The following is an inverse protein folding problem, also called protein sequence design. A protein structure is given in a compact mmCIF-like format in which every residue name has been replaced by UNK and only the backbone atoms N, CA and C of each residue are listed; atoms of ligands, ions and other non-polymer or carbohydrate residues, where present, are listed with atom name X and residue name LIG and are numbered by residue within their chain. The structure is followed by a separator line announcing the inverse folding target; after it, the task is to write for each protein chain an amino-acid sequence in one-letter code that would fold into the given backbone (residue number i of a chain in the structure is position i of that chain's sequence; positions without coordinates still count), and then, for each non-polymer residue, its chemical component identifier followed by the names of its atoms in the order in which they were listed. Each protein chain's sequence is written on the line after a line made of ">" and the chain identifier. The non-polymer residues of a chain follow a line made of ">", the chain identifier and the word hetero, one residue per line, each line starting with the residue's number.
data_IF_541730381447
#
_entry.id   IF_541730381447
#
_cell.length_a   1.000
_cell.length_b   1.000
_cell.length_c   1.000
_cell.angle_alpha   90.00
_cell.angle_beta   90.00
_cell.angle_gamma   90.00
#
_symmetry.space_group_name_H-M   'P 1'
#
loop_
_entity.id
_entity.type
_entity.pdbx_description
1 polymer ?
#
# COMPACT_ATOMS: atom_id res chain seq x y z
N UNK A 1 -4.71 -8.36 -53.83
CA UNK A 1 -4.70 -9.59 -52.46
C UNK A 1 -4.20 -8.85 -51.00
N UNK A 2 -4.42 -7.90 -50.62
CA UNK A 2 -4.35 -8.04 -49.03
C UNK A 2 -4.65 -8.95 -48.05
N UNK A 3 -3.72 -9.35 -46.65
CA UNK A 3 -5.18 -10.76 -46.43
C UNK A 3 -5.24 -9.36 -45.35
N UNK A 4 -6.54 -9.97 -44.92
CA UNK A 4 -6.65 -9.19 -43.54
C UNK A 4 -6.26 -9.92 -42.62
N UNK A 5 -6.35 -8.28 -41.68
CA UNK A 5 -6.01 -8.50 -40.51
C UNK A 5 -7.23 -8.82 -39.66
N UNK A 6 -7.44 -10.21 -39.25
CA UNK A 6 -8.47 -10.45 -38.10
C UNK A 6 -7.56 -10.60 -37.33
N UNK A 7 -7.50 -9.72 -36.24
CA UNK A 7 -6.89 -9.59 -34.82
C UNK A 7 -8.04 -8.74 -33.94
N UNK A 8 -9.32 -9.83 -33.95
CA UNK A 8 -10.24 -9.72 -32.41
C UNK A 8 -9.62 -9.65 -31.35
N UNK A 9 -9.54 -8.11 -30.97
CA UNK A 9 -9.06 -7.44 -29.29
C UNK A 9 -10.36 -8.45 -28.58
N UNK A 10 -10.34 -9.44 -28.39
CA UNK A 10 -11.12 -9.74 -27.00
C UNK A 10 -11.15 -8.49 -26.13
N UNK A 11 -11.87 -7.91 -26.04
CA UNK A 11 -12.30 -6.75 -24.96
C UNK A 11 -13.01 -7.82 -23.89
N UNK A 12 -12.39 -7.80 -22.96
CA UNK A 12 -12.70 -8.30 -21.68
C UNK A 12 -13.46 -7.37 -20.90
N UNK A 13 -14.92 -7.64 -21.35
CA UNK A 13 -15.85 -6.95 -20.39
C UNK A 13 -15.49 -7.00 -18.96
N UNK A 14 -16.07 -5.76 -18.65
CA UNK A 14 -15.46 -5.29 -17.40
C UNK A 14 -16.63 -6.21 -16.39
N UNK A 15 -16.32 -6.42 -15.30
CA UNK A 15 -17.04 -6.64 -14.43
C UNK A 15 -18.67 -6.37 -14.49
N UNK A 16 -19.89 -6.75 -14.25
CA UNK A 16 -20.86 -6.23 -13.91
C UNK A 16 -21.00 -5.05 -12.41
N UNK A 17 -20.61 -5.46 -11.56
CA UNK A 17 -20.65 -5.17 -10.29
C UNK A 17 -19.35 -4.06 -9.57
N UNK A 18 -18.78 -3.61 -10.49
CA UNK A 18 -17.88 -2.96 -10.16
C UNK A 18 -16.63 -2.85 -9.23
N UNK A 19 -16.69 -3.72 -8.30
CA UNK A 19 -15.34 -4.37 -7.61
C UNK A 19 -14.44 -5.09 -8.22
N UNK A 20 -13.36 -4.25 -8.53
CA UNK A 20 -12.23 -4.54 -9.30
C UNK A 20 -11.42 -5.23 -8.36
N UNK A 21 -11.48 -4.86 -6.95
CA UNK A 21 -10.58 -5.41 -6.08
C UNK A 21 -10.96 -6.21 -4.97
N UNK A 22 -11.25 -7.43 -5.11
CA UNK A 22 -12.32 -8.49 -4.16
C UNK A 22 -11.52 -8.50 -2.68
N UNK A 23 -12.99 -8.52 -2.03
CA UNK A 23 -12.77 -8.79 -0.57
C UNK A 23 -12.76 -10.06 0.17
N UNK A 24 -12.21 -9.88 1.00
CA UNK A 24 -12.25 -11.64 1.06
C UNK A 24 -13.01 -11.64 3.04
N UNK A 25 -13.34 -12.45 3.32
CA UNK A 25 -14.19 -12.61 4.89
C UNK A 25 -13.44 -14.19 5.19
N UNK A 26 -12.53 -14.33 5.64
CA UNK A 26 -12.26 -15.57 5.83
C UNK A 26 -13.13 -16.38 7.15
N UNK A 27 -13.58 -17.19 7.40
CA UNK A 27 -13.71 -17.67 8.88
C UNK A 27 -12.73 -18.05 9.69
N UNK A 28 -12.78 -18.22 11.40
CA UNK A 28 -11.67 -18.37 11.79
C UNK A 28 -11.01 -19.85 11.02
N UNK A 29 -11.38 -21.22 10.34
CA UNK A 29 -11.10 -22.09 9.94
C UNK A 29 -10.40 -22.15 9.03
N UNK A 30 -10.87 -20.94 8.09
CA UNK A 30 -9.99 -20.87 6.97
C UNK A 30 -8.66 -19.77 6.93
N UNK A 31 -8.73 -19.33 8.38
CA UNK A 31 -7.68 -18.25 8.19
C UNK A 31 -6.55 -18.53 9.47
N UNK A 32 -6.87 -20.02 9.69
CA UNK A 32 -5.56 -21.47 10.46
C UNK A 32 -4.40 -20.88 9.95
N UNK A 33 -4.19 -21.54 8.16
CA UNK A 33 -3.03 -21.15 7.75
C UNK A 33 -2.75 -19.97 6.41
N UNK A 34 -2.04 -18.71 6.28
CA UNK A 34 -1.76 -17.90 5.59
C UNK A 34 -1.84 -18.43 4.10
N UNK A 35 -0.37 -19.52 4.36
CA UNK A 35 -0.08 -19.80 2.76
C UNK A 35 -1.27 -20.68 2.25
N UNK A 36 -2.20 -21.59 2.86
CA UNK A 36 -3.17 -22.37 2.16
C UNK A 36 -4.19 -21.54 1.79
N UNK A 37 -4.72 -20.94 3.06
CA UNK A 37 -5.87 -19.86 2.26
C UNK A 37 -5.42 -18.88 0.84
N UNK A 38 -3.92 -18.14 1.18
CA UNK A 38 -3.30 -17.37 0.09
C UNK A 38 -3.70 -18.36 -1.28
N UNK A 39 -3.03 -19.39 -1.48
CA UNK A 39 -2.64 -20.11 -2.46
C UNK A 39 -3.81 -20.85 -2.78
N UNK A 40 -4.96 -21.23 -2.13
CA UNK A 40 -6.58 -22.04 -2.23
C UNK A 40 -7.62 -21.45 -2.76
N UNK A 41 -7.71 -20.27 -2.08
CA UNK A 41 -8.67 -19.25 -2.54
C UNK A 41 -8.75 -17.62 -2.78
N UNK A 42 -7.71 -17.32 -2.82
CA UNK A 42 -7.07 -15.70 -2.88
C UNK A 42 -6.65 -15.59 -4.07
N UNK A 43 -5.21 -16.73 -4.47
CA UNK A 43 -4.44 -16.32 -5.38
C UNK A 43 -5.23 -16.91 -6.87
N UNK A 44 -6.38 -17.63 -6.29
CA UNK A 44 -7.16 -17.98 -8.34
C UNK A 44 -8.09 -17.23 -8.62
N UNK A 45 -8.72 -16.27 -7.75
CA UNK A 45 -9.65 -14.77 -7.95
C UNK A 45 -8.91 -13.60 -8.44
N UNK A 46 -7.19 -13.65 -7.76
CA UNK A 46 -6.50 -12.25 -7.58
C UNK A 46 -5.64 -12.10 -8.91
N UNK A 47 -5.40 -13.28 -9.21
CA UNK A 47 -4.03 -13.40 -10.17
C UNK A 47 -4.23 -12.51 -11.46
N UNK A 48 -5.15 -12.37 -12.22
CA UNK A 48 -5.42 -10.76 -12.90
C UNK A 48 -5.79 -9.56 -12.51
N UNK A 49 -6.06 -9.76 -11.15
CA UNK A 49 -6.17 -8.35 -11.00
C UNK A 49 -4.81 -7.68 -9.67
N UNK A 50 -3.73 -8.75 -9.17
CA UNK A 50 -2.72 -7.77 -8.68
C UNK A 50 -2.80 -7.53 -6.89
N UNK A 51 -4.13 -6.94 -6.96
CA UNK A 51 -4.54 -6.64 -5.45
C UNK A 51 -5.62 -7.13 -4.73
N UNK A 52 -6.19 -7.70 -3.13
CA UNK A 52 -6.95 -7.75 -2.75
C UNK A 52 -6.80 -7.26 -1.61
N UNK A 53 -8.44 -7.59 -0.64
CA UNK A 53 -8.36 -6.80 0.49
C UNK A 53 -8.68 -8.35 1.67
N UNK A 54 -8.60 -7.98 2.35
CA UNK A 54 -8.57 -9.65 3.51
C UNK A 54 -8.90 -9.24 4.88
N UNK A 55 -10.56 -9.28 5.27
CA UNK A 55 -10.78 -8.58 6.54
C UNK A 55 -10.73 -10.10 7.15
N UNK A 56 -10.10 -9.88 8.18
CA UNK A 56 -9.73 -11.31 9.29
C UNK A 56 -10.48 -11.40 10.41
N UNK A 57 -11.00 -12.46 10.62
CA UNK A 57 -12.13 -13.05 11.38
C UNK A 57 -12.34 -11.85 12.59
N UNK A 58 -13.48 -11.65 13.45
CA UNK A 58 -13.87 -10.64 14.47
C UNK A 58 -12.88 -11.59 15.81
N UNK A 59 -12.26 -10.47 16.36
CA UNK A 59 -11.46 -11.40 17.32
C UNK A 59 -10.00 -11.96 17.10
N UNK A 60 -9.42 -12.18 15.69
CA UNK A 60 -8.53 -12.55 15.50
C UNK A 60 -7.12 -11.79 15.86
N UNK A 61 -7.22 -10.50 16.03
CA UNK A 61 -5.77 -9.88 16.94
C UNK A 61 -6.42 -8.71 16.71
N UNK A 62 -5.79 -7.96 18.61
CA UNK A 62 -6.20 -6.47 18.43
C UNK A 62 -5.04 -6.26 19.58
N UNK A 63 -4.47 -5.24 19.34
CA UNK A 63 -3.20 -5.04 20.16
C UNK A 63 -3.45 -3.21 20.35
N UNK A 64 -3.17 -3.06 21.66
CA UNK A 64 -3.47 -1.60 22.20
C UNK A 64 -2.14 -0.99 21.46
N UNK A 65 -1.87 0.27 21.03
CA UNK A 65 -0.96 1.14 20.75
C UNK A 65 -0.47 2.28 21.42
N UNK A 66 0.24 2.15 22.26
CA UNK A 66 0.68 3.23 22.88
C UNK A 66 2.27 3.79 22.57
N UNK A 67 2.18 5.25 21.43
CA UNK A 67 3.31 5.29 20.97
C UNK A 67 4.26 5.71 21.94
N UNK A 68 4.46 5.74 22.81
CA UNK A 68 5.21 6.04 23.92
C UNK A 68 6.20 4.83 24.18
N UNK A 69 5.56 3.57 23.99
CA UNK A 69 6.32 1.79 24.47
C UNK A 69 6.84 1.87 23.48
N UNK A 70 6.44 2.33 21.94
CA UNK A 70 7.07 1.72 20.69
C UNK A 70 8.32 1.24 20.69
N UNK A 71 9.31 0.14 21.00
CA UNK A 71 10.47 0.22 20.46
C UNK A 71 11.12 -0.05 19.29
N UNK A 72 10.88 1.47 18.84
CA UNK A 72 11.50 1.58 17.73
C UNK A 72 11.89 3.06 17.44
N UNK A 73 12.35 3.69 16.76
CA UNK A 73 12.59 5.28 16.13
C UNK A 73 12.11 5.50 14.89
N UNK A 74 11.68 6.62 13.87
CA UNK A 74 11.11 6.63 12.71
C UNK A 74 12.39 6.89 11.94
N UNK A 75 13.20 6.46 11.61
CA UNK A 75 14.47 6.69 10.73
C UNK A 75 14.39 7.33 10.01
N UNK A 76 15.36 8.52 9.66
CA UNK A 76 15.28 8.97 8.36
C UNK A 76 13.75 9.47 7.58
N UNK A 77 12.58 9.82 8.36
CA UNK A 77 11.08 10.24 7.82
C UNK A 77 11.82 11.16 6.08
N UNK A 78 11.28 10.55 5.28
CA UNK A 78 10.71 11.60 4.28
C UNK A 78 10.18 12.32 4.16
N UNK A 79 10.29 13.55 4.13
CA UNK A 79 9.27 14.94 2.85
C UNK A 79 9.30 14.48 1.84
N UNK A 80 8.11 14.53 1.42
CA UNK A 80 7.55 14.39 0.04
C UNK A 80 7.27 15.69 -0.79
N UNK A 81 8.24 16.06 -1.43
CA UNK A 81 7.99 17.29 -2.23
C UNK A 81 7.56 17.34 -3.82
N UNK A 82 6.17 17.52 -3.75
CA UNK A 82 5.13 17.27 -5.03
C UNK A 82 5.64 18.13 -6.54
N UNK A 83 5.86 17.84 -7.25
CA UNK A 83 5.87 18.88 -8.51
C UNK A 83 5.28 17.86 -9.61
N UNK A 84 4.73 18.70 -10.48
CA UNK A 84 3.40 18.17 -11.82
C UNK A 84 2.42 18.97 -11.50
N UNK A 85 1.61 18.42 -12.79
CA UNK A 85 -0.18 18.70 -12.60
C UNK A 85 -0.60 17.43 -13.53
N UNK A 86 -2.02 18.18 -13.63
CA UNK A 86 -3.00 16.97 -14.53
C UNK A 86 -2.77 15.18 -14.13
N UNK A 87 -3.05 15.16 -12.90
CA UNK A 87 -2.29 13.96 -12.44
C UNK A 87 -1.29 12.90 -13.10
N UNK A 88 -0.39 13.40 -13.34
CA UNK A 88 1.17 13.42 -13.79
C UNK A 88 1.97 14.13 -12.49
N UNK A 89 2.88 13.45 -11.77
CA UNK A 89 3.46 14.25 -10.45
C UNK A 89 4.68 13.11 -10.64
N UNK A 90 6.14 14.34 -10.08
CA UNK A 90 7.19 13.68 -9.39
C UNK A 90 7.13 13.91 -8.01
N UNK A 91 7.89 12.90 -7.22
CA UNK A 91 8.03 12.99 -6.07
C UNK A 91 9.13 13.38 -5.63
N UNK A 92 9.85 14.14 -5.36
CA UNK A 92 11.36 14.80 -4.45
C UNK A 92 11.29 14.10 -2.62
N UNK A 93 12.05 13.19 -2.55
CA UNK A 93 12.04 12.78 -1.27
C UNK A 93 13.27 13.62 -0.71
N UNK A 94 13.06 13.75 0.61
CA UNK A 94 13.90 15.02 1.02
C UNK A 94 13.78 14.42 3.05
N UNK A 95 15.28 13.53 3.09
CA UNK A 95 15.26 12.75 4.64
C UNK A 95 15.31 14.12 5.86
N UNK A 96 14.50 13.88 6.66
CA UNK A 96 15.19 14.62 8.02
C UNK A 96 15.34 13.59 9.16
N UNK A 97 15.84 14.48 10.49
CA UNK A 97 16.10 13.92 11.17
C UNK A 97 15.21 12.29 11.64
N UNK A 98 16.39 11.28 11.80
CA UNK A 98 15.01 10.62 13.09
C UNK A 98 14.49 10.93 13.74
N UNK A 99 13.29 10.63 14.44
CA UNK A 99 12.50 11.18 15.44
C UNK A 99 12.18 9.97 15.74
N UNK A 100 11.22 9.87 17.45
CA UNK A 100 9.89 9.03 18.23
C UNK A 100 8.83 9.01 17.37
N UNK A 101 8.37 8.08 17.24
CA UNK A 101 6.86 7.73 17.01
C UNK A 101 5.94 8.68 17.69
N UNK A 102 6.02 9.49 18.73
CA UNK A 102 5.87 10.44 19.36
C UNK A 102 5.95 11.78 19.23
N UNK A 103 6.93 12.17 18.67
CA UNK A 103 7.81 13.65 17.80
C UNK A 103 6.67 13.40 16.76
N UNK A 104 6.77 12.41 15.34
CA UNK A 104 6.15 11.92 14.25
C UNK A 104 4.95 12.41 14.21
N UNK A 105 4.17 11.72 15.62
CA UNK A 105 2.73 11.84 15.98
C UNK A 105 2.34 13.61 16.22
N UNK A 106 2.99 14.17 16.82
CA UNK A 106 2.91 15.50 16.97
C UNK A 106 3.46 16.75 16.14
N UNK A 107 4.32 16.12 14.94
CA UNK A 107 4.32 16.60 13.67
C UNK A 107 3.18 16.67 12.71
N UNK A 108 2.47 15.60 12.88
CA UNK A 108 1.29 15.29 11.71
C UNK A 108 0.25 16.27 12.47
N UNK A 109 -0.09 16.25 13.68
CA UNK A 109 -1.13 16.59 14.32
C UNK A 109 -0.85 18.65 14.52
N UNK A 110 0.07 18.73 13.99
CA UNK A 110 0.49 20.08 14.41
C UNK A 110 0.46 20.51 12.59
N UNK A 111 0.13 19.62 11.69
CA UNK A 111 -0.13 19.85 10.19
C UNK A 111 -0.98 20.86 10.02
N UNK A 112 -0.65 22.03 8.90
CA UNK A 112 -1.81 22.98 8.58
C UNK A 112 -2.91 21.86 7.62
N UNK A 113 -2.66 21.90 6.64
CA UNK A 113 -3.50 21.19 5.94
C UNK A 113 -3.91 19.57 6.42
N UNK A 114 -5.05 19.65 6.35
CA UNK A 114 -5.81 18.47 7.81
C UNK A 114 -6.09 17.12 6.91
N UNK A 115 -6.37 16.09 7.59
CA UNK A 115 -7.09 15.31 7.12
C UNK A 115 -8.29 15.58 6.60
N UNK A 116 -9.60 14.91 5.75
CA UNK A 116 -10.50 15.30 6.00
C UNK A 116 -11.71 14.38 6.80
N UNK A 117 -12.19 15.32 7.74
CA UNK A 117 -13.46 14.34 8.88
C UNK A 117 -13.86 13.08 8.39
N UNK A 118 -14.01 12.17 9.25
CA UNK A 118 -14.51 10.78 9.37
C UNK A 118 -15.66 10.30 8.56
N UNK A 119 -16.75 11.24 8.32
CA UNK A 119 -18.22 11.40 8.18
C UNK A 119 -18.03 11.68 5.96
N UNK A 120 -17.06 11.82 5.68
CA UNK A 120 -16.78 11.68 4.56
C UNK A 120 -16.58 10.87 3.32
N UNK A 121 -17.72 10.89 1.97
CA UNK A 121 -17.03 10.23 1.36
C UNK A 121 -15.69 9.77 0.66
N UNK A 122 -15.30 8.49 0.69
CA UNK A 122 -14.40 8.17 0.56
C UNK A 122 -13.65 8.52 -1.15
N UNK A 123 -14.62 9.09 -1.94
CA UNK A 123 -14.03 9.42 -3.47
C UNK A 123 -14.33 10.91 -3.70
N UNK A 124 -15.05 11.30 -2.21
CA UNK A 124 -14.61 13.44 -1.97
C UNK A 124 -13.25 13.10 -1.36
N UNK A 125 -12.72 12.48 -0.24
CA UNK A 125 -11.37 12.28 0.54
C UNK A 125 -10.50 11.91 -0.97
N UNK A 126 -10.32 11.02 -1.92
CA UNK A 126 -9.78 10.51 -2.76
C UNK A 126 -9.66 12.25 -3.95
N UNK A 127 -10.90 12.79 -4.23
CA UNK A 127 -10.40 14.20 -5.06
C UNK A 127 -9.73 14.92 -4.50
N UNK A 128 -10.04 15.78 -2.72
CA UNK A 128 -9.30 16.02 -2.06
C UNK A 128 -8.11 16.49 -1.85
N UNK A 129 -7.52 14.70 -2.10
CA UNK A 129 -6.14 14.50 -1.93
C UNK A 129 -5.54 14.59 -3.66
N UNK A 130 -6.44 14.44 -4.65
CA UNK A 130 -5.05 14.55 -6.11
C UNK A 130 -5.69 16.23 -6.26
N UNK A 131 -6.53 17.08 -5.92
CA UNK A 131 -7.25 18.58 -5.87
C UNK A 131 -5.97 19.69 -5.38
N UNK A 132 -5.60 18.76 -3.97
CA UNK A 132 -4.70 19.24 -3.00
C UNK A 132 -2.66 19.31 -3.72
N UNK A 133 -2.63 18.10 -4.48
CA UNK A 133 -1.60 18.05 -4.91
C UNK A 133 -0.65 19.13 -5.45
N UNK A 134 0.24 19.97 -5.08
CA UNK A 134 0.89 20.99 -6.08
C UNK A 134 2.28 21.25 -5.37
N UNK A 135 3.21 21.75 -6.07
CA UNK A 135 4.07 22.39 -5.66
C UNK A 135 4.49 23.50 -4.53
N UNK A 136 4.00 24.12 -4.25
CA UNK A 136 3.27 25.23 -3.08
C UNK A 136 2.67 24.55 -1.62
N UNK A 137 2.23 23.48 -2.26
CA UNK A 137 1.86 22.66 -0.29
C UNK A 137 2.80 22.14 0.56
N UNK A 138 2.63 22.27 1.67
CA UNK A 138 3.54 21.40 2.42
C UNK A 138 3.56 20.92 2.72
N UNK A 139 5.10 19.90 2.06
CA UNK A 139 5.18 18.24 1.49
C UNK A 139 5.14 17.70 3.46
N UNK A 140 4.03 16.37 3.13
CA UNK A 140 3.54 15.52 3.69
C UNK A 140 5.23 14.94 4.37
N UNK A 141 5.55 14.45 5.54
CA UNK A 141 6.58 13.23 6.17
C UNK A 141 6.06 11.75 6.30
N UNK A 142 6.95 11.16 6.29
CA UNK A 142 6.90 9.66 5.57
C UNK A 142 7.38 8.64 6.14
N UNK A 143 7.44 8.62 7.59
CA UNK A 143 8.57 7.44 8.24
C UNK A 143 8.49 5.75 7.68
N UNK A 144 9.06 5.42 6.63
CA UNK A 144 9.20 4.30 5.58
C UNK A 144 10.32 3.13 6.75
N UNK A 145 10.19 1.63 5.92
CA UNK A 145 11.17 1.05 6.01
C UNK A 145 11.80 0.68 7.80
N UNK A 146 11.06 1.47 8.37
CA UNK A 146 11.29 1.18 9.99
C UNK A 146 11.49 -1.10 10.12
N UNK A 147 12.66 -1.43 10.13
CA UNK A 147 12.71 -3.02 10.46
C UNK A 147 12.74 -3.12 11.94
N UNK A 148 11.14 -3.62 12.15
CA UNK A 148 10.12 -3.82 13.41
C UNK A 148 8.97 -4.10 13.14
N UNK A 149 8.47 -4.78 14.00
CA UNK A 149 6.87 -5.89 14.09
C UNK A 149 6.02 -5.14 14.99
N UNK A 150 4.88 -5.15 15.39
CA UNK A 150 3.55 -4.85 16.19
C UNK A 150 2.98 -5.89 16.63
N UNK A 151 3.35 -6.47 15.65
CA UNK A 151 2.96 -8.26 16.41
C UNK A 151 3.34 -9.20 17.53
N UNK A 152 4.71 -8.59 18.12
CA UNK A 152 5.49 -9.55 18.88
C UNK A 152 5.92 -11.31 18.79
N UNK A 153 5.41 -11.84 19.26
CA UNK A 153 5.57 -13.14 19.49
C UNK A 153 4.02 -13.99 19.11
N UNK A 154 2.97 -12.90 19.02
CA UNK A 154 1.43 -13.20 18.61
C UNK A 154 1.50 -14.43 17.78
N UNK A 155 1.05 -15.68 18.13
CA UNK A 155 0.98 -16.42 17.00
C UNK A 155 -0.47 -15.85 15.83
N UNK A 156 -0.95 -15.28 16.12
CA UNK A 156 -2.50 -14.90 14.87
C UNK A 156 -1.80 -15.79 13.95
N UNK A 157 -2.88 -16.73 14.15
CA UNK A 157 -3.01 -18.35 13.41
C UNK A 157 -2.00 -18.03 11.49
N UNK A 158 -1.07 -18.26 12.15
CA UNK A 158 -0.08 -18.23 11.41
C UNK A 158 -0.25 -16.55 10.61
N UNK A 159 -0.71 -16.12 10.67
CA UNK A 159 -0.60 -14.32 10.24
C UNK A 159 0.20 -13.32 10.48
N UNK A 160 0.89 -13.73 11.64
CA UNK A 160 1.91 -12.50 12.36
C UNK A 160 2.99 -12.20 10.70
N UNK A 161 3.01 -11.16 10.07
CA UNK A 161 3.39 -10.36 9.01
C UNK A 161 5.22 -10.43 9.71
N UNK A 162 5.71 -10.73 10.42
CA UNK A 162 7.05 -10.85 11.23
C UNK A 162 7.46 -12.29 11.56
N UNK A 163 6.49 -13.82 11.45
CA UNK A 163 6.55 -15.02 10.92
C UNK A 163 5.77 -15.62 10.28
N UNK A 164 5.67 -14.93 8.84
CA UNK A 164 4.96 -15.59 7.78
C UNK A 164 5.73 -16.88 7.54
N UNK A 165 4.66 -18.14 7.25
CA UNK A 165 5.53 -19.70 6.99
C UNK A 165 5.03 -19.53 6.08
N UNK A 166 6.07 -19.13 5.10
CA UNK A 166 6.14 -18.72 3.32
C UNK A 166 7.45 -19.88 3.19
N UNK A 167 7.88 -19.53 1.94
CA UNK A 167 8.98 -20.44 1.58
C UNK A 167 10.23 -19.70 1.65
N UNK A 168 10.11 -17.94 1.27
CA UNK A 168 10.92 -17.13 1.72
C UNK A 168 11.47 -16.83 2.79
N UNK A 169 11.13 -17.72 3.98
CA UNK A 169 11.88 -17.54 5.73
C UNK A 169 13.21 -18.84 5.33
N UNK A 170 13.09 -18.84 4.31
CA UNK A 170 14.58 -20.03 4.25
C UNK A 170 15.41 -19.24 4.06
N UNK A 171 15.26 -17.95 3.71
CA UNK A 171 16.75 -17.00 3.12
C UNK A 171 16.16 -15.44 4.06
N UNK A 172 17.44 -15.33 4.27
CA UNK A 172 17.31 -13.70 5.11
C UNK A 172 17.53 -12.10 4.08
N UNK A 173 16.65 -11.60 4.18
CA UNK A 173 16.29 -10.53 2.79
C UNK A 173 15.80 -9.54 3.75
N UNK A 174 16.39 -8.70 4.39
CA UNK A 174 15.40 -7.39 5.39
C UNK A 174 14.75 -6.99 3.91
N UNK A 175 13.19 -6.38 4.45
CA UNK A 175 11.97 -6.48 3.95
C UNK A 175 11.43 -6.79 3.30
N UNK A 176 11.80 -8.25 2.79
CA UNK A 176 11.32 -9.21 1.80
C UNK A 176 10.82 -10.40 2.89
N UNK A 177 11.52 -10.68 4.30
CA UNK A 177 11.65 -11.72 5.45
C UNK A 177 11.30 -11.34 6.42
N UNK A 178 11.58 -9.50 7.00
CA UNK A 178 10.98 -8.88 7.84
C UNK A 178 10.37 -7.98 7.98
N UNK A 179 9.56 -8.18 8.74
CA UNK A 179 8.72 -6.99 8.71
C UNK A 179 8.94 -5.41 8.71
N UNK A 180 8.58 -4.60 8.11
CA UNK A 180 8.80 -3.37 7.95
C UNK A 180 7.50 -2.28 8.77
N UNK A 181 7.63 -1.21 9.60
CA UNK A 181 6.45 -0.51 10.34
C UNK A 181 6.70 0.82 9.24
N UNK A 182 5.01 1.64 8.94
CA UNK A 182 5.17 2.80 7.85
C UNK A 182 4.33 3.75 8.89
N UNK A 183 4.95 5.08 9.20
CA UNK A 183 4.05 5.78 10.06
C UNK A 183 3.69 6.66 9.03
N UNK A 184 2.43 7.25 8.73
CA UNK A 184 1.39 7.96 7.83
C UNK A 184 1.23 9.33 7.93
N UNK A 185 1.02 10.11 7.09
CA UNK A 185 0.17 11.40 7.62
C UNK A 185 -0.68 11.63 6.26
N UNK A 186 -1.78 12.58 6.51
CA UNK A 186 -2.33 13.17 5.87
C UNK A 186 -1.57 13.32 4.48
N UNK A 187 -1.87 12.93 3.29
CA UNK A 187 -1.33 13.12 1.81
C UNK A 187 0.29 12.60 2.17
N UNK A 188 0.82 11.64 2.73
CA UNK A 188 1.73 10.89 2.34
C UNK A 188 1.45 9.55 1.60
N UNK A 189 2.20 9.54 0.63
CA UNK A 189 2.15 8.91 -0.37
C UNK A 189 3.31 7.97 -0.47
N UNK A 190 2.70 6.67 -1.40
CA UNK A 190 3.84 6.03 -2.27
C UNK A 190 3.39 5.86 -3.84
N UNK A 191 4.62 5.95 -4.58
CA UNK A 191 4.48 5.65 -5.98
C UNK A 191 4.01 4.36 -6.61
N UNK A 192 3.84 4.37 -7.61
CA UNK A 192 3.31 3.09 -9.02
C UNK A 192 4.66 2.23 -8.72
N UNK A 193 4.68 1.27 -8.19
CA UNK A 193 5.81 0.15 -8.23
C UNK A 193 5.45 -1.26 -8.41
N UNK A 194 6.17 -2.52 -8.60
CA UNK A 194 6.05 -3.46 -8.46
C UNK A 194 6.88 -4.00 -6.98
N UNK A 195 6.59 -4.29 -6.35
CA UNK A 195 7.49 -5.69 -5.27
C UNK A 195 8.64 -5.60 -5.82
N UNK A 196 10.23 -5.88 -5.41
CA UNK A 196 11.47 -6.22 -5.30
C UNK A 196 11.30 -7.48 -5.95
N UNK A 197 11.56 -8.09 -6.82
CA UNK A 197 11.72 -9.34 -7.99
C UNK A 197 10.33 -10.06 -8.33
N UNK A 198 9.33 -8.69 -8.29
CA UNK A 198 8.12 -9.21 -8.50
C UNK A 198 7.36 -10.15 -7.34
N UNK A 199 7.57 -9.83 -5.99
CA UNK A 199 7.24 -10.75 -4.88
C UNK A 199 6.00 -10.03 -4.88
N UNK A 200 4.94 -11.15 -3.91
CA UNK A 200 4.06 -10.96 -3.11
C UNK A 200 4.12 -10.08 -1.85
N UNK A 201 3.03 -8.53 -1.31
CA UNK A 201 3.83 -8.24 -0.46
C UNK A 201 2.09 -8.38 0.51
N UNK A 202 2.34 -7.79 1.50
CA UNK A 202 0.81 -8.06 3.14
C UNK A 202 1.51 -7.11 3.51
N UNK A 203 -0.07 -6.22 3.22
CA UNK A 203 0.15 -4.93 4.34
C UNK A 203 -0.86 -5.02 5.71
N UNK A 204 -0.73 -5.08 6.50
CA UNK A 204 -1.81 -4.79 7.77
C UNK A 204 -1.84 -3.51 8.20
N UNK A 205 -2.63 -2.92 8.61
CA UNK A 205 -2.95 -1.42 8.98
C UNK A 205 -3.80 -1.68 10.79
N UNK A 206 -2.38 -1.47 11.59
CA UNK A 206 -2.07 -1.87 12.70
C UNK A 206 -3.51 -0.74 13.72
N UNK A 207 -3.37 0.62 13.07
CA UNK A 207 -4.22 1.90 13.69
C UNK A 207 -4.14 2.78 12.53
N UNK A 208 -5.18 3.61 13.50
CA UNK A 208 -5.30 5.19 12.53
C UNK A 208 -5.69 5.20 11.37
N UNK A 209 -5.97 5.71 10.36
CA UNK A 209 -7.03 6.50 9.15
C UNK A 209 -6.41 4.79 8.61
N UNK A 210 -7.64 5.38 7.36
CA UNK A 210 -7.53 4.20 5.84
C UNK A 210 -6.22 4.68 5.16
N UNK A 211 -5.50 4.29 4.38
CA UNK A 211 -5.09 3.99 3.59
C UNK A 211 -5.44 3.18 1.84
N UNK A 212 -5.24 4.53 1.10
CA UNK A 212 -5.97 4.16 0.07
C UNK A 212 -5.10 3.51 -0.76
N UNK A 213 -5.72 2.57 -2.06
CA UNK A 213 -4.45 1.97 -2.41
C UNK A 213 -5.31 2.38 -4.40
N UNK A 214 -3.82 1.69 -5.20
CA UNK A 214 -4.51 2.24 -6.44
C UNK A 214 -3.83 0.79 -7.00
N UNK A 215 -4.53 -0.67 -7.35
CA UNK A 215 -4.43 -1.34 -8.24
C UNK A 215 -4.89 -1.67 -9.86
N UNK A 216 -3.17 -1.96 -10.32
CA UNK A 216 -3.24 -2.05 -12.08
C UNK A 216 -2.93 -3.95 -12.18
N UNK A 217 -4.02 -4.46 -12.81
CA UNK A 217 -3.61 -5.74 -13.49
C UNK A 217 -3.06 -5.98 -14.05
N UNK A 218 -2.21 -7.40 -13.80
CA UNK A 218 -0.33 -7.67 -13.98
C UNK A 218 -0.54 -7.36 -15.58
N UNK A 219 -1.29 -7.88 -16.27
CA UNK A 219 -1.19 -8.31 -17.91
C UNK A 219 -1.09 -6.44 -18.22
N UNK A 220 -1.50 -5.87 -17.76
CA UNK A 220 -1.93 -4.21 -18.40
C UNK A 220 -0.68 -3.36 -17.17
N UNK A 221 0.79 -4.10 -16.79
CA UNK A 221 1.64 -3.38 -16.25
C UNK A 221 2.87 -3.07 -17.44
N UNK A 222 3.12 -3.34 -18.79
CA UNK A 222 3.17 -2.87 -19.85
C UNK A 222 2.91 -1.53 -20.38
N UNK A 223 1.71 -1.78 -20.15
CA UNK A 223 0.85 -0.36 -20.29
C UNK A 223 1.08 1.20 -19.77
N UNK A 224 0.91 0.59 -18.21
CA UNK A 224 1.28 1.55 -17.44
C UNK A 224 3.12 2.01 -17.82
N UNK A 225 3.81 1.33 -18.04
CA UNK A 225 5.12 1.64 -18.60
C UNK A 225 5.56 2.51 -19.41
N UNK A 226 4.96 2.03 -20.09
CA UNK A 226 4.96 2.84 -21.48
C UNK A 226 4.35 4.45 -21.16
N UNK A 227 2.81 4.50 -20.69
CA UNK A 227 2.45 5.84 -20.26
C UNK A 227 3.60 6.42 -19.88
N UNK A 228 3.96 5.96 -18.59
CA UNK A 228 4.81 6.96 -17.76
C UNK A 228 6.08 7.44 -18.59
N UNK A 229 6.68 6.60 -19.41
CA UNK A 229 8.01 6.76 -20.26
C UNK A 229 7.21 7.87 -21.31
N UNK A 230 6.29 7.98 -21.98
CA UNK A 230 5.73 8.93 -22.65
C UNK A 230 5.54 9.74 -22.24
N UNK A 231 5.11 10.10 -20.57
CA UNK A 231 5.08 11.24 -19.93
C UNK A 231 6.12 11.71 -19.15
N UNK A 232 7.07 10.97 -19.18
CA UNK A 232 8.54 11.54 -18.65
C UNK A 232 9.28 12.24 -19.84
N UNK A 233 9.50 11.53 -20.79
CA UNK A 233 10.22 12.09 -22.42
C UNK A 233 9.75 12.82 -22.55
N UNK A 234 8.67 13.68 -22.54
CA UNK A 234 8.08 15.09 -23.03
C UNK A 234 8.52 16.56 -22.07
N UNK A 235 8.67 15.83 -21.50
CA UNK A 235 8.53 17.03 -20.18
C UNK A 235 10.33 17.61 -19.95
N UNK A 236 10.94 16.88 -20.13
CA UNK A 236 12.40 17.88 -20.08
C UNK A 236 12.86 18.05 -21.96
#
# INVERSE_FOLDING_TARGET
>A
MCPSDAHGASMTSSPPDGGWCPEFYPTHAEFQSFATYIRTVVEPQCASIGICKIIPPQGWFSRSYDLSQLDCQVSAPVCQHVAGKKGIFNVDLVERKTMSPVEFHAMAQAATDKEPEESEDPLEVERRFWKGLRGTMDPPSYGADIVSSLFGDADALSWNLNDLNTILRKIDLPGVTQSMLYFGMWRAMFAFHTEDMDLYSINYVHTGKPKFWYGVPPDAGFNIAEAVNFATLHWI
#
